data_IF_605678916062
#
_entry.id   IF_605678916062
#
_cell.length_a   1.000
_cell.length_b   1.000
_cell.length_c   1.000
_cell.angle_alpha   90.00
_cell.angle_beta   90.00
_cell.angle_gamma   90.00
#
_symmetry.space_group_name_H-M   'P 1'
#
loop_
_entity.id
_entity.type
_entity.pdbx_description
1 polymer ?
#
# COMPACT_ATOMS: atom_id res chain seq x y z
N UNK A 1 8.60 -0.52 -4.35
CA UNK A 1 7.65 -2.07 -3.76
C UNK A 1 6.49 -1.90 -4.43
N UNK A 2 6.17 -3.23 -5.27
CA UNK A 2 4.72 -2.98 -5.89
C UNK A 2 3.90 -3.19 -5.07
N UNK A 3 2.22 -2.73 -5.06
CA UNK A 3 1.09 -2.63 -4.44
C UNK A 3 0.28 -4.43 -4.93
N UNK A 4 -0.46 -4.70 -3.77
CA UNK A 4 -1.19 -5.82 -4.33
C UNK A 4 -2.57 -5.84 -4.96
N UNK A 5 -2.71 -6.40 -6.17
CA UNK A 5 -4.03 -6.07 -6.87
C UNK A 5 -4.78 -7.45 -7.36
N UNK A 6 -6.49 -7.02 -7.74
CA UNK A 6 -6.73 -8.54 -8.06
C UNK A 6 -7.25 -8.25 -9.72
N UNK A 7 -6.83 -6.98 -10.29
CA UNK A 7 -7.27 -7.03 -11.62
C UNK A 7 -5.70 -7.83 -12.69
N UNK A 8 -6.49 -8.46 -13.96
CA UNK A 8 -5.60 -9.69 -14.23
C UNK A 8 -4.52 -8.44 -14.91
N UNK A 9 -3.56 -9.26 -15.13
CA UNK A 9 -2.03 -8.52 -15.24
C UNK A 9 -1.90 -7.98 -17.02
N UNK A 10 -2.35 -7.72 -17.42
CA UNK A 10 -1.70 -6.92 -19.28
C UNK A 10 -0.34 -7.24 -19.34
N UNK A 11 -0.26 -7.79 -21.00
CA UNK A 11 0.89 -8.42 -21.31
C UNK A 11 2.23 -7.92 -21.44
N UNK A 12 2.19 -6.39 -20.80
CA UNK A 12 3.51 -5.39 -20.83
C UNK A 12 4.03 -5.49 -19.29
N UNK A 13 2.98 -5.72 -18.39
CA UNK A 13 2.89 -5.95 -16.96
C UNK A 13 3.91 -6.65 -16.37
N UNK A 14 4.75 -6.84 -15.57
CA UNK A 14 5.44 -7.89 -14.56
C UNK A 14 5.11 -8.52 -13.64
N UNK A 15 4.75 -9.43 -12.82
CA UNK A 15 4.25 -9.80 -11.07
C UNK A 15 5.46 -9.61 -10.20
N UNK A 16 5.27 -8.80 -9.69
CA UNK A 16 6.00 -8.56 -8.50
C UNK A 16 7.26 -7.79 -8.91
N UNK A 17 6.84 -6.35 -10.04
CA UNK A 17 7.63 -5.64 -10.68
C UNK A 17 6.51 -4.43 -10.53
N UNK A 18 5.30 -4.54 -11.23
CA UNK A 18 4.58 -3.61 -11.77
C UNK A 18 3.34 -3.64 -10.52
N UNK A 19 2.96 -5.13 -10.41
CA UNK A 19 1.91 -5.55 -9.00
C UNK A 19 2.31 -6.80 -8.20
N UNK A 20 2.03 -6.81 -7.39
CA UNK A 20 1.61 -8.38 -7.15
C UNK A 20 0.48 -8.88 -7.83
N UNK A 21 0.30 -9.43 -8.65
CA UNK A 21 -1.31 -10.09 -9.40
C UNK A 21 -1.52 -11.50 -8.56
N UNK A 22 -3.28 -10.91 -7.24
CA UNK A 22 -3.60 -11.98 -6.58
C UNK A 22 -4.63 -12.64 -7.65
N UNK A 23 -4.61 -13.94 -7.69
CA UNK A 23 -5.44 -14.69 -8.76
C UNK A 23 -6.97 -14.88 -7.96
N UNK A 24 -6.89 -14.89 -6.78
CA UNK A 24 -8.23 -14.63 -5.88
C UNK A 24 -8.75 -13.14 -5.18
N UNK A 25 -10.05 -12.62 -5.97
CA UNK A 25 -10.75 -11.98 -4.96
C UNK A 25 -10.75 -11.95 -3.80
N UNK A 26 -11.88 -13.30 -3.13
CA UNK A 26 -12.06 -13.66 -2.30
C UNK A 26 -11.28 -13.62 -1.35
N UNK A 27 -9.84 -14.31 -1.63
CA UNK A 27 -8.61 -14.54 -0.37
C UNK A 27 -7.58 -12.67 -0.54
N UNK A 28 -8.12 -11.87 -1.34
CA UNK A 28 -7.68 -10.31 -1.41
C UNK A 28 -8.40 -9.53 -0.22
N UNK A 29 -9.78 -10.38 -0.28
CA UNK A 29 -10.89 -9.99 0.35
C UNK A 29 -11.00 -10.21 2.50
N UNK A 30 -10.70 -11.47 2.41
CA UNK A 30 -10.13 -11.91 3.44
C UNK A 30 -8.92 -11.49 3.95
N UNK A 31 -8.00 -11.07 3.66
CA UNK A 31 -6.81 -10.68 3.76
C UNK A 31 -7.20 -9.02 4.40
N UNK A 32 -7.71 -8.93 3.73
CA UNK A 32 -8.54 -6.88 4.23
C UNK A 32 -8.54 -7.22 5.52
N UNK A 33 -9.85 -8.30 5.23
CA UNK A 33 -10.92 -8.30 7.25
C UNK A 33 -9.73 -8.60 7.91
N UNK A 34 -8.71 -9.86 7.51
CA UNK A 34 -7.17 -10.44 8.68
C UNK A 34 -6.54 -8.74 8.51
N UNK A 35 -6.66 -7.99 8.74
CA UNK A 35 -5.83 -6.35 8.61
C UNK A 35 -4.87 -6.77 8.25
N UNK A 36 -4.61 -7.44 7.07
CA UNK A 36 -2.75 -7.38 5.91
C UNK A 36 -2.66 -6.35 5.61
N UNK A 37 -3.42 -5.03 5.30
CA UNK A 37 -2.89 -4.58 4.53
C UNK A 37 -2.99 -2.78 4.94
N UNK A 38 -2.03 -1.81 4.89
CA UNK A 38 -2.18 -0.37 5.22
C UNK A 38 -3.09 0.45 5.05
N UNK A 39 -2.88 0.13 3.62
CA UNK A 39 -4.30 0.89 2.58
C UNK A 39 -4.70 -0.20 1.49
N UNK A 40 -6.16 -0.08 1.67
CA UNK A 40 -6.96 -1.18 0.26
C UNK A 40 -8.15 -0.40 -0.15
N UNK A 41 -8.02 -0.49 -1.48
CA UNK A 41 -9.83 0.21 -2.34
C UNK A 41 -9.88 -0.42 -3.35
N UNK A 42 -11.12 -0.05 -4.03
CA UNK A 42 -11.91 -0.76 -4.93
C UNK A 42 -11.62 0.19 -5.94
N UNK A 43 -10.87 0.28 -7.26
CA UNK A 43 -11.04 1.06 -8.35
C UNK A 43 -11.38 -0.10 -10.02
N UNK A 44 -12.46 0.33 -10.90
CA UNK A 44 -12.62 -0.62 -11.71
C UNK A 44 -12.81 -1.48 -11.31
N UNK A 45 -13.68 -2.27 -10.26
CA UNK A 45 -14.07 -3.35 -10.12
C UNK A 45 -13.27 -4.07 -9.74
N UNK A 46 -12.06 -3.44 -9.30
CA UNK A 46 -10.88 -4.56 -8.78
C UNK A 46 -10.17 -3.66 -7.61
N UNK A 47 -9.40 -4.52 -6.83
CA UNK A 47 -8.82 -4.52 -5.36
C UNK A 47 -7.43 -4.50 -5.72
N UNK A 48 -7.11 -3.24 -4.85
CA UNK A 48 -5.56 -2.75 -4.50
C UNK A 48 -5.64 -2.59 -3.55
N UNK A 49 -4.25 -2.68 -2.79
CA UNK A 49 -3.95 -2.61 -2.04
C UNK A 49 -2.03 -2.44 -1.14
N UNK A 50 -1.78 -1.93 -0.27
CA UNK A 50 -0.45 -1.92 0.16
C UNK A 50 -0.13 -3.29 1.37
N UNK A 51 0.13 -4.21 1.39
CA UNK A 51 0.15 -5.24 2.25
C UNK A 51 0.81 -4.63 3.05
N UNK A 52 1.31 -5.07 4.75
CA UNK A 52 2.18 -4.70 5.03
C UNK A 52 3.27 -5.70 5.60
N UNK A 53 3.29 -7.12 4.98
CA UNK A 53 4.70 -8.19 4.44
C UNK A 53 5.19 -7.03 3.45
N UNK A 54 4.55 -6.67 2.36
CA UNK A 54 5.78 -5.79 0.99
C UNK A 54 6.10 -4.77 1.26
N UNK A 55 5.74 -4.30 2.71
CA UNK A 55 6.42 -2.68 3.37
C UNK A 55 7.19 -3.36 4.24
N UNK A 56 7.11 -4.90 4.98
CA UNK A 56 8.40 -5.59 5.75
C UNK A 56 9.65 -5.93 5.10
N UNK A 57 9.20 -6.06 3.90
CA UNK A 57 10.32 -6.79 3.22
C UNK A 57 11.41 -5.41 2.75
N UNK A 58 11.31 -4.33 2.75
CA UNK A 58 12.16 -3.42 2.08
C UNK A 58 12.83 -2.92 3.65
N UNK A 59 11.71 -2.62 4.31
CA UNK A 59 12.69 -2.35 5.57
C UNK A 59 13.45 -3.36 6.17
N UNK A 60 13.42 -4.90 5.84
CA UNK A 60 14.02 -5.54 6.43
C UNK A 60 15.68 -5.72 5.64
N UNK A 61 15.32 -5.10 4.62
CA UNK A 61 16.47 -4.78 3.31
C UNK A 61 17.36 -3.84 3.64
N UNK A 62 16.87 -3.20 4.98
CA UNK A 62 17.88 -2.16 5.71
C UNK A 62 17.30 -0.71 4.77
N UNK A 63 16.12 -0.08 3.71
CA UNK A 63 15.63 0.67 2.55
C UNK A 63 14.80 0.82 3.75
N UNK A 64 14.65 2.42 3.14
CA UNK A 64 13.23 2.89 3.40
C UNK A 64 12.30 2.87 3.00
N UNK A 65 11.03 2.69 3.12
CA UNK A 65 10.17 1.93 2.22
C UNK A 65 9.26 3.97 1.90
N UNK A 66 9.52 4.49 0.85
CA UNK A 66 8.14 5.55 0.37
C UNK A 66 6.85 5.16 0.18
N UNK A 67 6.38 5.36 0.70
CA UNK A 67 4.62 5.49 0.60
C UNK A 67 3.66 6.20 0.09
N UNK A 68 3.37 5.63 -0.99
CA UNK A 68 2.01 6.95 -1.29
C UNK A 68 0.90 6.32 -0.63
N UNK A 69 0.58 6.66 0.45
CA UNK A 69 -0.57 6.16 1.33
C UNK A 69 -1.24 7.00 2.07
N UNK A 70 -2.54 7.49 2.33
CA UNK A 70 -2.88 8.39 3.20
C UNK A 70 -2.61 8.40 4.70
N UNK A 71 -2.64 8.83 5.30
CA UNK A 71 -2.78 9.25 6.94
C UNK A 71 -3.42 8.01 7.68
N UNK A 72 -4.07 7.84 7.38
CA UNK A 72 -4.76 6.24 8.05
C UNK A 72 -3.98 4.91 8.19
N UNK A 73 -3.21 4.75 6.98
CA UNK A 73 -1.91 3.54 7.06
C UNK A 73 -0.92 4.25 8.60
N UNK A 74 -0.97 5.27 8.90
CA UNK A 74 0.48 5.47 10.42
C UNK A 74 -0.54 4.36 11.54
N UNK A 75 -1.58 4.52 11.67
CA UNK A 75 -1.81 3.85 12.55
C UNK A 75 -1.64 2.25 12.32
N UNK A 76 -2.20 1.73 11.05
CA UNK A 76 -2.20 0.13 10.84
C UNK A 76 -0.30 -0.20 10.95
N UNK A 77 0.55 0.61 10.21
CA UNK A 77 1.95 0.13 10.39
C UNK A 77 2.25 0.20 12.07
N UNK A 78 2.24 1.05 12.56
CA UNK A 78 2.39 1.24 14.12
C UNK A 78 1.35 0.00 14.65
N UNK A 79 0.87 -0.73 14.55
CA UNK A 79 -0.04 -1.88 14.83
C UNK A 79 0.49 -2.99 14.19
N UNK A 80 1.23 -3.21 13.05
CA UNK A 80 2.15 -4.05 12.68
C UNK A 80 3.97 -4.28 13.32
N UNK A 81 4.23 -3.01 14.53
CA UNK A 81 5.39 -2.70 14.60
C UNK A 81 6.05 -2.43 13.40
N UNK A 82 5.93 -1.63 12.89
CA UNK A 82 6.40 -1.15 11.57
C UNK A 82 6.08 0.56 12.21
N UNK A 83 7.41 1.20 12.27
CA UNK A 83 7.29 3.09 12.91
C UNK A 83 7.22 3.76 11.95
N UNK A 84 6.49 4.01 10.82
CA UNK A 84 6.80 5.05 10.23
C UNK A 84 7.31 6.73 10.82
N UNK A 85 7.53 7.27 9.10
CA UNK A 85 8.43 8.54 10.05
C UNK A 85 7.28 9.02 9.02
N UNK A 86 5.84 9.76 9.70
CA UNK A 86 4.91 10.50 9.15
C UNK A 86 5.62 12.23 8.91
N UNK A 87 5.90 12.69 8.05
CA UNK A 87 6.08 14.09 7.72
C UNK A 87 4.94 15.01 7.12
N UNK A 88 3.98 16.10 7.64
CA UNK A 88 3.36 16.24 7.11
C UNK A 88 3.44 17.87 6.73
N UNK A 89 3.51 18.52 5.15
CA UNK A 89 3.85 19.39 4.61
C UNK A 89 2.50 20.79 4.85
N UNK A 90 2.83 21.47 5.63
CA UNK A 90 2.07 22.16 6.50
C UNK A 90 2.28 23.84 5.59
N UNK A 91 1.32 23.81 4.61
CA UNK A 91 0.55 25.34 3.94
C UNK A 91 0.80 26.51 4.69
N UNK A 92 1.41 27.34 4.89
CA UNK A 92 1.30 28.64 5.49
C UNK A 92 0.13 29.19 5.43
N UNK A 93 -0.54 29.74 4.50
CA UNK A 93 -1.64 30.30 3.86
C UNK A 93 -2.06 29.53 2.35
N UNK A 94 -3.10 30.14 1.65
CA UNK A 94 -3.93 29.33 0.34
C UNK A 94 -3.14 29.88 -0.87
N UNK A 95 -2.58 30.89 -0.72
CA UNK A 95 -1.21 31.46 -1.96
C UNK A 95 0.22 30.42 -1.92
N UNK A 96 0.34 29.46 -0.66
CA UNK A 96 1.31 28.57 -0.73
C UNK A 96 1.00 27.42 -1.50
N UNK A 97 -0.15 26.99 -2.13
CA UNK A 97 -0.76 26.09 -2.26
C UNK A 97 -0.87 25.69 -4.19
N UNK A 98 -1.61 27.38 -4.56
CA UNK A 98 -1.64 27.78 -5.55
C UNK A 98 -0.31 28.40 -6.58
#
# INVERSE_FOLDING_TARGET
MPPDTTRPRRDYEVDGRDYHFMSSRELMEQEIQEHKFIEAGQYNGHLYGTSIQSVKEVADKGKHCILDVSGNAIKRLQLANLHPIAVFIRPRNADNIL
#
